data_IF_752720412790
#
_entry.id   IF_752720412790
#
_cell.length_a   1.000
_cell.length_b   1.000
_cell.length_c   1.000
_cell.angle_alpha   90.00
_cell.angle_beta   90.00
_cell.angle_gamma   90.00
#
_symmetry.space_group_name_H-M   'P 1'
#
loop_
_entity.id
_entity.type
_entity.pdbx_description
1 polymer ?
#
# COMPACT_ATOMS: atom_id res chain seq x y z
N UNK A 1 7.43 -25.69 23.29
CA UNK A 1 7.68 -23.96 22.73
C UNK A 1 6.56 -22.85 22.83
N UNK A 2 6.65 -21.28 23.06
CA UNK A 2 4.55 -21.04 23.06
C UNK A 2 4.73 -20.98 21.75
N UNK A 3 3.31 -20.90 21.47
CA UNK A 3 2.45 -20.64 20.02
C UNK A 3 2.36 -19.33 20.46
N UNK A 4 1.32 -19.35 19.00
CA UNK A 4 0.60 -18.07 18.85
C UNK A 4 -0.55 -18.79 17.52
N UNK A 5 -1.44 -17.42 17.62
CA UNK A 5 -2.36 -17.69 16.53
C UNK A 5 -1.64 -17.39 15.08
N UNK A 6 -1.66 -17.85 13.88
CA UNK A 6 -1.20 -17.05 12.48
C UNK A 6 -2.63 -17.86 11.39
N UNK A 7 -2.58 -16.90 10.65
CA UNK A 7 -3.09 -17.41 9.09
C UNK A 7 -2.09 -17.82 8.79
N UNK A 8 -2.11 -18.96 7.85
CA UNK A 8 -0.99 -19.59 6.75
C UNK A 8 -1.54 -20.34 5.80
N UNK A 9 -0.82 -20.34 4.60
CA UNK A 9 -1.39 -20.98 3.32
C UNK A 9 -0.20 -22.37 3.57
N UNK A 10 -0.77 -23.53 3.07
CA UNK A 10 0.10 -24.92 3.15
C UNK A 10 0.63 -25.39 1.41
N UNK A 11 -0.59 -24.61 0.41
CA UNK A 11 -0.76 -24.64 -0.75
C UNK A 11 -1.08 -23.47 -1.42
N UNK A 12 -1.01 -23.27 -2.51
CA UNK A 12 -1.44 -22.17 -3.32
C UNK A 12 -2.82 -22.47 -3.85
N UNK A 13 -3.79 -21.39 -3.80
CA UNK A 13 -5.07 -21.60 -3.99
C UNK A 13 -6.54 -20.80 -4.16
N UNK A 14 -7.48 -20.77 -3.79
CA UNK A 14 -8.21 -20.01 -3.46
C UNK A 14 -8.69 -19.22 -2.04
N UNK A 15 -9.29 -18.30 -1.89
CA UNK A 15 -9.34 -18.38 -0.19
C UNK A 15 -9.92 -19.34 0.68
N UNK A 16 -10.17 -20.23 0.20
CA UNK A 16 -10.50 -21.41 1.31
C UNK A 16 -9.33 -22.07 1.60
N UNK A 17 -7.90 -22.02 1.13
CA UNK A 17 -6.33 -22.53 1.28
C UNK A 17 -5.77 -21.72 3.00
N UNK A 18 -6.25 -20.35 3.00
CA UNK A 18 -6.31 -19.89 4.48
C UNK A 18 -6.51 -20.49 5.52
N UNK A 19 -5.56 -21.03 6.49
CA UNK A 19 -6.05 -21.82 7.31
C UNK A 19 -5.37 -20.60 8.95
N UNK A 20 -6.77 -20.53 9.70
CA UNK A 20 -6.57 -19.71 11.01
C UNK A 20 -5.96 -21.41 12.12
N UNK A 21 -4.58 -21.36 12.75
CA UNK A 21 -4.23 -22.20 13.26
C UNK A 21 -2.73 -21.80 14.14
N UNK A 22 -2.46 -22.81 15.09
CA UNK A 22 -1.51 -22.87 16.19
C UNK A 22 -0.27 -23.15 15.70
N UNK A 23 0.93 -21.90 15.39
CA UNK A 23 1.97 -21.50 15.21
C UNK A 23 3.34 -21.51 16.12
N UNK A 24 4.30 -22.28 15.98
CA UNK A 24 5.45 -21.71 16.79
C UNK A 24 5.70 -20.04 16.79
N UNK A 25 5.60 -19.41 18.12
CA UNK A 25 6.08 -18.24 18.18
C UNK A 25 7.19 -17.65 17.84
N UNK A 26 7.46 -16.71 17.15
CA UNK A 26 8.88 -16.64 16.52
C UNK A 26 9.42 -15.83 17.54
N UNK A 27 11.74 -15.76 17.42
CA UNK A 27 12.10 -14.89 18.91
C UNK A 27 12.49 -14.02 17.39
N UNK A 28 13.16 -12.92 17.95
CA UNK A 28 13.88 -11.78 17.12
C UNK A 28 15.49 -12.92 17.15
N UNK A 29 16.12 -12.10 16.64
CA UNK A 29 17.03 -12.27 16.24
C UNK A 29 18.32 -11.03 15.95
N UNK A 30 19.63 -11.16 15.62
CA UNK A 30 19.96 -10.10 15.84
C UNK A 30 19.68 -8.94 14.49
N UNK A 31 19.33 -7.33 14.78
CA UNK A 31 18.68 -6.69 14.36
C UNK A 31 17.60 -6.70 14.07
N UNK A 32 16.59 -7.82 14.89
CA UNK A 32 15.15 -8.01 14.28
C UNK A 32 14.34 -7.34 15.53
N UNK A 33 13.27 -6.85 15.32
CA UNK A 33 12.27 -6.70 16.75
C UNK A 33 11.63 -7.86 16.59
N UNK A 34 10.51 -8.13 18.18
CA UNK A 34 9.48 -8.67 17.77
C UNK A 34 8.13 -7.97 18.26
N UNK A 35 7.53 -8.09 17.12
CA UNK A 35 6.06 -7.24 17.22
C UNK A 35 4.98 -7.67 17.46
N UNK A 36 4.27 -7.50 19.24
CA UNK A 36 2.98 -8.32 19.18
C UNK A 36 2.06 -7.11 18.19
N UNK A 37 1.43 -7.39 17.56
CA UNK A 37 0.75 -7.30 16.56
C UNK A 37 -0.60 -7.25 16.60
N UNK A 38 -1.41 -5.63 16.56
CA UNK A 38 -3.12 -5.50 17.05
C UNK A 38 -3.80 -5.64 15.84
N UNK A 39 -3.13 -5.29 14.66
CA UNK A 39 -3.57 -5.32 13.27
C UNK A 39 -2.82 -5.56 12.00
N UNK A 40 -3.42 -6.29 11.05
CA UNK A 40 -2.57 -6.18 9.63
C UNK A 40 -4.00 -5.75 8.72
N UNK A 41 -2.92 -5.72 7.36
CA UNK A 41 -3.91 -5.57 6.40
C UNK A 41 -3.76 -6.21 5.08
N UNK A 42 -4.80 -6.15 4.48
CA UNK A 42 -4.98 -7.07 3.27
C UNK A 42 -4.59 -6.29 2.03
N UNK A 43 -3.71 -7.03 1.01
CA UNK A 43 -3.42 -6.52 -0.10
C UNK A 43 -3.43 -7.15 -0.89
N UNK A 44 -3.33 -6.02 -2.24
CA UNK A 44 -3.46 -7.38 -3.49
C UNK A 44 -2.48 -8.14 -3.52
N UNK A 45 -1.08 -7.83 -2.93
CA UNK A 45 0.01 -8.68 -3.11
C UNK A 45 -0.36 -9.96 -2.71
N UNK A 46 -0.84 -9.71 -1.41
CA UNK A 46 -1.07 -11.25 -0.41
C UNK A 46 -1.86 -12.04 -1.17
N UNK A 47 -2.89 -11.55 -2.46
CA UNK A 47 -3.82 -11.97 -2.89
C UNK A 47 -3.40 -12.66 -3.63
N UNK A 48 -2.28 -12.37 -4.54
CA UNK A 48 -1.27 -12.56 -5.52
C UNK A 48 -0.16 -13.80 -4.86
N UNK A 49 0.08 -13.91 -3.93
CA UNK A 49 0.81 -14.41 -3.10
C UNK A 49 0.19 -16.11 -2.85
N UNK A 50 -1.22 -15.80 -2.04
CA UNK A 50 -1.90 -16.68 -2.09
C UNK A 50 -2.40 -17.70 -3.18
N UNK A 51 -2.86 -17.05 -4.16
CA UNK A 51 -3.17 -17.74 -5.68
C UNK A 51 -2.12 -18.27 -5.81
N UNK A 52 -0.93 -18.01 -6.04
CA UNK A 52 0.18 -18.80 -6.59
C UNK A 52 0.75 -17.81 -8.10
N UNK A 53 -0.25 -16.39 -8.48
CA UNK A 53 0.32 -15.79 -9.22
C UNK A 53 1.78 -14.56 -8.92
N UNK A 54 2.16 -14.77 -7.44
CA UNK A 54 3.22 -14.12 -7.32
C UNK A 54 3.73 -15.13 -6.03
N UNK A 55 3.83 -16.60 -6.81
CA UNK A 55 4.72 -17.65 -5.97
C UNK A 55 6.02 -16.89 -6.12
N UNK A 56 6.81 -17.15 -6.70
CA UNK A 56 8.30 -16.61 -6.84
C UNK A 56 8.50 -16.03 -5.41
N UNK A 57 7.84 -15.11 -5.15
CA UNK A 57 7.89 -13.94 -3.88
C UNK A 57 7.41 -14.76 -2.60
N UNK A 58 7.00 -15.95 -2.21
CA UNK A 58 6.67 -17.25 -1.05
C UNK A 58 8.16 -18.40 -1.45
N UNK A 59 8.65 -17.57 -0.08
CA UNK A 59 10.01 -18.76 0.16
C UNK A 59 9.90 -20.13 0.42
N UNK A 60 8.94 -20.41 0.74
CA UNK A 60 8.29 -21.92 1.26
C UNK A 60 7.03 -21.85 1.86
N UNK A 61 6.47 -22.75 1.77
CA UNK A 61 5.47 -23.00 2.19
C UNK A 61 5.54 -24.12 3.47
N UNK A 62 4.50 -24.22 5.06
CA UNK A 62 3.61 -23.10 4.96
C UNK A 62 4.09 -22.01 5.19
N UNK A 63 3.55 -20.99 4.71
CA UNK A 63 3.95 -19.39 4.88
C UNK A 63 2.71 -18.61 5.17
N UNK A 64 2.94 -17.64 6.18
CA UNK A 64 2.19 -16.70 6.89
C UNK A 64 2.20 -15.79 6.02
N UNK A 65 0.95 -15.27 5.53
CA UNK A 65 0.80 -14.09 4.39
C UNK A 65 0.52 -12.73 5.28
N UNK A 66 0.52 -11.52 4.44
CA UNK A 66 0.38 -10.15 5.49
C UNK A 66 1.84 -9.51 5.26
N UNK A 67 1.76 -8.14 4.14
CA UNK A 67 2.62 -7.54 4.93
C UNK A 67 2.96 -5.73 5.51
N UNK A 68 1.48 -5.85 5.45
CA UNK A 68 1.08 -4.75 6.89
C UNK A 68 1.07 -4.74 8.26
N UNK A 69 1.78 -4.00 9.30
CA UNK A 69 1.48 -4.33 10.58
C UNK A 69 1.37 -3.40 11.18
N UNK A 70 0.79 -3.27 12.27
CA UNK A 70 0.88 -2.36 13.67
C UNK A 70 0.58 -2.81 14.68
N UNK A 71 1.43 -2.54 15.45
CA UNK A 71 1.31 -3.45 16.75
C UNK A 71 2.62 -2.77 17.84
N UNK A 72 3.16 -2.94 18.77
CA UNK A 72 3.64 -3.36 19.89
C UNK A 72 5.14 -3.79 20.07
N UNK A 73 6.16 -3.22 20.21
CA UNK A 73 7.15 -4.45 20.20
C UNK A 73 7.34 -4.91 21.36
N UNK A 74 7.39 -6.09 21.31
CA UNK A 74 7.34 -6.52 23.06
C UNK A 74 8.94 -7.38 23.13
N UNK A 75 9.91 -7.04 22.17
CA UNK A 75 11.22 -7.59 22.04
C UNK A 75 11.83 -7.13 21.18
N UNK A 76 13.41 -6.97 21.14
CA UNK A 76 14.14 -6.25 20.68
C UNK A 76 15.51 -7.46 20.98
N UNK A 77 16.14 -7.82 19.40
CA UNK A 77 17.14 -8.45 19.03
C UNK A 77 18.58 -7.69 19.72
N UNK A 78 19.62 -8.46 20.08
CA UNK A 78 20.91 -7.71 19.46
C UNK A 78 21.30 -6.68 18.69
N UNK A 79 21.56 -5.63 18.61
CA UNK A 79 22.35 -4.65 17.95
C UNK A 79 21.19 -3.62 16.84
N UNK A 80 19.97 -3.70 17.89
CA UNK A 80 18.62 -3.11 17.57
C UNK A 80 18.79 -1.43 18.11
N UNK A 81 18.76 -0.73 17.63
CA UNK A 81 18.72 0.79 17.99
C UNK A 81 17.58 1.28 17.61
N UNK A 82 17.10 2.28 18.35
CA UNK A 82 15.81 2.99 18.19
C UNK A 82 14.61 2.36 18.24
N UNK A 83 14.39 1.26 19.02
CA UNK A 83 13.31 0.56 19.76
C UNK A 83 13.29 0.12 21.33
N UNK A 84 12.47 0.21 22.08
CA UNK A 84 12.24 -0.62 23.22
C UNK A 84 11.21 -1.03 23.32
N UNK A 85 11.20 -2.34 23.88
CA UNK A 85 9.71 -3.15 24.40
C UNK A 85 8.65 -1.66 24.98
N UNK A 86 7.84 -2.06 24.48
CA UNK A 86 6.71 -0.57 24.74
C UNK A 86 6.46 0.17 23.64
N UNK A 87 7.08 0.28 22.67
CA UNK A 87 6.82 1.23 21.77
C UNK A 87 6.35 0.65 20.28
N UNK A 88 5.03 1.78 20.45
CA UNK A 88 4.28 1.47 19.51
C UNK A 88 4.54 1.60 17.76
N UNK A 89 4.57 1.07 17.00
CA UNK A 89 5.13 0.60 15.52
C UNK A 89 4.40 0.41 14.13
N UNK A 90 4.62 0.35 12.94
CA UNK A 90 3.92 0.35 12.04
C UNK A 90 5.05 0.27 11.13
N UNK A 91 4.80 -0.73 10.33
CA UNK A 91 5.51 -1.52 9.26
C UNK A 91 5.04 -2.03 7.92
N UNK A 92 5.60 -1.96 6.75
CA UNK A 92 5.50 -2.68 5.53
C UNK A 92 6.62 -3.42 5.66
N UNK A 93 6.30 -5.09 5.80
CA UNK A 93 7.62 -6.06 6.29
C UNK A 93 8.11 -6.50 4.38
N UNK A 94 7.24 -6.29 3.53
CA UNK A 94 6.99 -7.11 1.98
C UNK A 94 7.53 -8.70 1.84
N UNK A 95 8.22 -8.67 1.12
CA UNK A 95 8.01 -10.24 0.89
C UNK A 95 8.83 -11.30 2.09
N UNK A 96 9.05 -10.58 3.44
CA UNK A 96 8.68 -11.70 4.53
C UNK A 96 7.79 -12.26 5.35
N UNK A 97 6.72 -11.16 4.47
CA UNK A 97 5.11 -11.50 5.47
C UNK A 97 5.01 -11.85 6.67
N UNK A 98 4.14 -12.42 7.34
CA UNK A 98 4.48 -13.15 8.77
C UNK A 98 3.43 -12.23 9.22
N UNK A 99 2.67 -11.30 8.93
CA UNK A 99 1.79 -10.25 9.46
C UNK A 99 0.21 -10.73 10.03
N UNK A 100 -0.15 -11.72 9.23
CA UNK A 100 -1.34 -12.45 9.52
C UNK A 100 -1.19 -13.15 10.82
N UNK A 101 -0.47 -12.44 12.28
CA UNK A 101 -0.29 -13.82 13.43
C UNK A 101 -0.42 -12.59 14.68
N UNK A 102 -0.43 -13.05 15.54
CA UNK A 102 -0.44 -12.02 16.88
C UNK A 102 0.79 -12.13 16.93
N UNK A 103 2.27 -12.26 16.63
CA UNK A 103 3.34 -11.74 16.66
C UNK A 103 4.46 -11.76 14.93
N UNK A 104 4.84 -11.03 15.11
CA UNK A 104 6.08 -11.43 13.81
C UNK A 104 7.46 -10.10 14.24
N UNK A 105 8.06 -11.40 13.77
CA UNK A 105 10.10 -10.92 13.81
C UNK A 105 10.24 -10.30 12.83
N UNK A 106 10.75 -8.93 13.07
CA UNK A 106 11.18 -8.27 11.81
C UNK A 106 12.34 -7.61 11.56
N UNK A 107 12.60 -7.23 10.44
CA UNK A 107 13.83 -6.38 10.79
C UNK A 107 13.48 -4.83 10.99
N UNK A 108 14.33 -4.53 11.86
CA UNK A 108 14.26 -3.44 12.94
C UNK A 108 13.97 -2.27 11.79
N UNK A 109 14.75 -2.07 10.73
CA UNK A 109 14.91 -1.02 9.74
C UNK A 109 13.56 -1.12 8.82
N UNK A 110 12.44 -1.99 8.59
CA UNK A 110 11.06 -1.59 8.10
C UNK A 110 10.42 -1.01 8.66
N UNK A 111 10.45 -1.13 10.16
CA UNK A 111 9.36 -0.59 10.64
C UNK A 111 9.62 0.58 11.05
N UNK A 112 8.68 1.80 11.60
CA UNK A 112 8.57 2.75 12.16
C UNK A 112 7.99 3.37 12.84
N UNK A 113 8.17 4.25 14.01
CA UNK A 113 6.70 4.83 15.09
C UNK A 113 5.56 4.95 14.38
N UNK A 114 4.94 4.43 15.21
CA UNK A 114 3.11 4.48 14.37
C UNK A 114 2.75 5.85 14.80
N UNK A 115 1.87 6.54 14.19
CA UNK A 115 1.37 8.16 13.93
C UNK A 115 0.42 8.02 15.71
N UNK A 116 1.15 9.05 16.16
CA UNK A 116 0.59 8.83 17.40
C UNK A 116 -0.71 9.11 17.58
N UNK A 117 -1.33 9.89 16.58
CA UNK A 117 -2.75 10.16 16.15
C UNK A 117 -3.90 9.20 15.94
N UNK A 118 -2.97 7.52 15.15
CA UNK A 118 -4.19 7.05 14.59
C UNK A 118 -4.15 5.44 15.88
N UNK A 119 -5.08 5.02 15.82
CA UNK A 119 -5.24 3.78 16.43
C UNK A 119 -4.14 2.73 15.50
N UNK A 120 -4.10 1.58 16.28
CA UNK A 120 -3.48 0.36 15.38
C UNK A 120 -3.98 0.16 14.50
N UNK A 121 -6.02 -0.22 13.77
CA UNK A 121 -6.46 -0.61 13.27
C UNK A 121 -6.19 0.10 11.85
N UNK A 122 -6.15 1.73 12.32
CA UNK A 122 -6.17 2.77 11.14
C UNK A 122 -4.60 2.77 11.05
N UNK A 123 -3.63 2.67 11.64
CA UNK A 123 -1.98 2.83 11.48
C UNK A 123 -2.01 1.45 10.48
N UNK A 124 -2.23 0.23 10.80
CA UNK A 124 -1.77 -1.22 9.97
C UNK A 124 -2.73 -0.73 8.63
N UNK A 125 -3.52 -0.13 8.21
CA UNK A 125 -3.92 0.30 6.61
C UNK A 125 -2.91 1.01 5.57
N UNK A 126 -1.67 2.07 6.67
CA UNK A 126 -1.13 3.02 6.09
C UNK A 126 0.12 2.26 5.16
N UNK A 127 1.25 1.14 5.91
CA UNK A 127 2.28 1.17 5.50
C UNK A 127 2.55 1.17 3.51
N UNK A 128 2.20 -0.20 3.20
CA UNK A 128 2.53 -0.19 1.55
C UNK A 128 1.64 0.74 0.72
N UNK A 129 0.28 1.18 1.22
CA UNK A 129 0.06 1.74 0.43
C UNK A 129 0.42 2.89 0.11
N UNK A 130 1.07 3.64 1.48
CA UNK A 130 1.44 4.70 1.54
C UNK A 130 2.87 4.72 0.84
N UNK A 131 3.99 3.82 1.28
CA UNK A 131 5.06 3.91 0.46
C UNK A 131 4.82 3.76 -1.00
N UNK A 132 4.01 3.00 -1.55
CA UNK A 132 3.75 3.27 -3.38
C UNK A 132 3.57 4.43 -3.67
N UNK A 133 2.24 4.67 -2.92
CA UNK A 133 2.35 6.38 -3.67
C UNK A 133 3.26 7.27 -3.85
N UNK A 134 3.95 7.21 -2.01
CA UNK A 134 4.97 8.13 -2.18
C UNK A 134 6.08 7.62 -2.88
N UNK A 135 6.66 6.70 -3.26
CA UNK A 135 7.98 6.53 -4.06
C UNK A 135 7.44 6.21 -5.52
N UNK A 136 6.46 5.96 -5.61
CA UNK A 136 5.74 6.82 -6.78
C UNK A 136 6.16 8.14 -7.90
N UNK A 137 5.42 8.91 -6.96
CA UNK A 137 5.24 10.42 -7.09
C UNK A 137 6.73 10.93 -6.73
N UNK A 138 7.64 10.57 -5.89
CA UNK A 138 8.96 11.14 -5.18
C UNK A 138 10.15 10.87 -5.65
N UNK A 139 10.24 9.62 -5.74
CA UNK A 139 11.11 8.68 -6.44
C UNK A 139 11.50 8.21 -7.30
N UNK A 140 10.26 8.17 -7.96
CA UNK A 140 10.12 7.35 -9.59
C UNK A 140 9.89 8.60 -10.51
N UNK A 141 8.90 8.98 -10.22
CA UNK A 141 8.37 10.34 -10.84
C UNK A 141 8.97 11.85 -10.56
N UNK A 142 9.64 12.17 -9.73
CA UNK A 142 10.16 13.30 -9.09
C UNK A 142 9.03 14.32 -9.12
N UNK A 143 8.09 14.08 -8.96
CA UNK A 143 6.93 15.11 -8.46
C UNK A 143 7.61 16.41 -7.73
N UNK A 144 6.95 17.43 -8.54
CA UNK A 144 7.93 19.02 -7.66
C UNK A 144 6.40 19.97 -7.60
N UNK A 145 6.89 20.90 -6.80
CA UNK A 145 5.60 21.92 -6.75
C UNK A 145 5.32 22.61 -7.88
N UNK A 146 4.19 22.75 -8.01
CA UNK A 146 3.74 23.64 -9.66
C UNK A 146 3.67 22.61 -10.79
N UNK A 147 3.98 21.36 -10.99
CA UNK A 147 3.77 20.24 -12.20
C UNK A 147 2.29 19.94 -11.53
N UNK A 148 1.41 19.38 -12.47
CA UNK A 148 0.49 18.60 -12.73
C UNK A 148 0.35 17.50 -12.78
N UNK A 149 -0.19 16.69 -11.86
CA UNK A 149 -0.11 14.84 -11.62
C UNK A 149 -1.72 14.31 -12.45
N UNK A 150 -1.95 13.75 -13.05
CA UNK A 150 -3.20 12.99 -13.76
C UNK A 150 -3.03 11.49 -12.45
N UNK A 151 -3.94 10.92 -11.38
CA UNK A 151 -3.82 9.79 -11.04
C UNK A 151 -4.72 8.69 -11.25
N UNK A 152 -4.86 7.82 -11.90
CA UNK A 152 -5.94 7.24 -12.13
C UNK A 152 -6.03 6.51 -10.89
N UNK A 153 -7.64 5.96 -10.55
CA UNK A 153 -7.59 4.87 -9.78
C UNK A 153 -7.94 5.97 -8.41
N UNK A 154 -7.73 7.10 -8.12
CA UNK A 154 -7.29 8.21 -7.09
C UNK A 154 -8.17 7.95 -6.10
N UNK A 155 -9.64 7.24 -6.02
CA UNK A 155 -10.28 7.41 -4.60
C UNK A 155 -10.01 5.72 -4.32
N UNK A 156 -9.13 4.73 -4.90
CA UNK A 156 -8.45 3.88 -4.20
C UNK A 156 -7.37 3.55 -2.79
N UNK A 157 -7.13 2.78 -2.33
CA UNK A 157 -5.93 2.77 -1.46
C UNK A 157 -4.63 3.56 -1.17
N UNK A 158 -4.26 3.31 -2.70
CA UNK A 158 -2.88 4.10 -3.17
C UNK A 158 -3.31 5.44 -3.89
N UNK A 159 -4.40 5.39 -4.59
CA UNK A 159 -4.75 6.71 -5.61
C UNK A 159 -4.99 7.68 -3.95
N UNK A 160 -6.13 7.55 -3.45
CA UNK A 160 -6.02 8.46 -2.26
C UNK A 160 -5.10 8.94 -1.48
N UNK A 161 -3.81 8.37 -0.99
CA UNK A 161 -2.33 9.12 -0.63
C UNK A 161 -1.71 9.14 -1.54
N UNK A 162 -1.78 9.18 -2.73
CA UNK A 162 -1.21 9.73 -3.58
C UNK A 162 -1.99 11.40 -4.23
N UNK A 163 -3.03 11.69 -3.96
CA UNK A 163 -4.01 12.75 -4.26
C UNK A 163 -3.03 13.48 -3.04
N UNK A 164 -3.09 13.41 -1.93
CA UNK A 164 -2.73 13.78 -0.71
C UNK A 164 -1.17 14.44 -0.53
N UNK A 165 -0.56 13.31 -1.21
CA UNK A 165 0.80 13.25 -1.09
C UNK A 165 1.08 14.84 -2.32
N UNK A 166 0.99 14.83 -3.43
CA UNK A 166 0.85 15.51 -4.43
C UNK A 166 0.22 17.03 -4.25
N UNK A 167 -1.00 17.11 -3.10
CA UNK A 167 -1.29 18.35 -2.34
C UNK A 167 -0.17 18.61 -1.69
N UNK A 168 0.60 17.96 -0.70
CA UNK A 168 1.27 18.39 0.48
C UNK A 168 2.53 19.14 -0.42
N UNK A 169 3.23 18.31 -1.43
CA UNK A 169 3.83 19.23 -2.29
C UNK A 169 3.73 20.42 -3.04
N UNK A 170 2.48 20.79 -3.36
CA UNK A 170 1.95 21.80 -3.69
C UNK A 170 1.85 21.63 -5.46
N UNK A 171 1.29 20.09 -6.06
CA UNK A 171 1.17 19.64 -7.22
C UNK A 171 -0.41 20.30 -7.43
N UNK A 172 -0.60 20.47 -8.90
CA UNK A 172 -1.96 20.33 -9.15
C UNK A 172 -2.58 18.98 -9.36
N UNK A 173 -3.94 18.50 -8.89
CA UNK A 173 -3.98 17.03 -8.82
C UNK A 173 -5.27 17.09 -9.73
N UNK A 174 -5.18 15.75 -10.66
CA UNK A 174 -6.17 15.51 -11.73
C UNK A 174 -6.53 14.09 -11.16
N UNK A 175 -7.76 13.78 -10.59
CA UNK A 175 -8.01 12.43 -10.71
C UNK A 175 -8.92 11.71 -11.19
N UNK A 176 -8.74 10.62 -11.61
CA UNK A 176 -9.82 9.72 -11.95
C UNK A 176 -11.20 8.41 -11.49
N UNK A 177 -12.09 8.78 -11.18
CA UNK A 177 -12.68 8.27 -10.30
C UNK A 177 -14.35 8.06 -10.59
N UNK A 178 -14.97 7.54 -10.12
CA UNK A 178 -16.82 6.97 -10.15
C UNK A 178 -17.56 8.27 -9.94
N UNK A 179 -18.52 8.92 -10.41
CA UNK A 179 -18.81 9.95 -9.53
C UNK A 179 -19.51 10.07 -8.40
N UNK A 180 -20.02 8.94 -7.75
CA UNK A 180 -19.97 8.65 -6.11
C UNK A 180 -18.47 9.14 -5.42
N UNK A 181 -17.28 8.99 -5.68
CA UNK A 181 -16.43 9.76 -5.04
C UNK A 181 -15.94 10.89 -5.49
N UNK A 182 -16.05 11.74 -6.10
CA UNK A 182 -16.05 12.72 -6.42
C UNK A 182 -15.79 13.95 -5.33
N UNK A 183 -16.61 14.39 -4.75
CA UNK A 183 -16.70 14.91 -3.25
C UNK A 183 -15.55 14.64 -2.26
N UNK A 184 -15.51 13.50 -2.25
CA UNK A 184 -14.63 12.30 -1.38
C UNK A 184 -12.91 12.76 -2.45
N UNK A 185 -12.55 12.81 -3.24
CA UNK A 185 -11.62 13.08 -3.77
C UNK A 185 -11.24 14.78 -3.42
N UNK A 186 -12.11 15.65 -3.80
CA UNK A 186 -12.47 17.49 -3.49
C UNK A 186 -11.79 17.49 -1.92
N UNK A 187 -12.49 16.52 -0.95
CA UNK A 187 -11.83 16.73 0.83
C UNK A 187 -10.62 16.13 0.34
N UNK A 188 -10.14 15.31 -0.24
CA UNK A 188 -8.35 14.85 -0.46
C UNK A 188 -7.37 15.99 -0.44
N UNK A 189 -8.25 16.90 -1.62
CA UNK A 189 -7.14 17.99 -1.73
C UNK A 189 -7.07 17.62 -3.72
N UNK A 190 -8.00 17.11 -4.46
CA UNK A 190 -8.23 16.82 -5.63
C UNK A 190 -8.45 18.29 -6.19
N UNK A 191 -7.46 18.65 -7.05
CA UNK A 191 -7.66 20.18 -7.86
C UNK A 191 -9.33 19.71 -8.82
N UNK A 192 -9.44 18.68 -9.60
CA UNK A 192 -10.12 17.97 -10.70
C UNK A 192 -10.26 17.01 -10.23
N UNK A 193 -11.52 16.27 -10.65
CA UNK A 193 -12.01 14.83 -10.76
C UNK A 193 -12.62 14.71 -11.99
N UNK A 194 -12.24 13.45 -12.76
CA UNK A 194 -13.21 13.26 -13.59
C UNK A 194 -13.21 11.86 -13.71
N UNK A 195 -15.24 11.81 -13.75
CA UNK A 195 -15.71 10.41 -13.91
C UNK A 195 -15.55 9.54 -15.47
N UNK A 196 -14.70 8.68 -14.97
CA UNK A 196 -14.53 7.80 -15.88
C UNK A 196 -15.49 7.41 -16.97
N UNK A 197 -16.79 7.24 -16.46
CA UNK A 197 -17.73 6.27 -17.15
C UNK A 197 -18.66 7.47 -18.10
N UNK A 198 -18.31 8.60 -18.10
CA UNK A 198 -18.85 9.79 -18.45
C UNK A 198 -17.84 10.48 -19.65
N UNK A 199 -16.76 10.63 -18.91
CA UNK A 199 -15.67 11.56 -19.87
C UNK A 199 -14.53 10.80 -19.85
N UNK A 200 -14.04 10.70 -21.30
CA UNK A 200 -12.78 10.41 -21.79
C UNK A 200 -11.64 11.19 -21.46
N UNK A 201 -10.80 10.69 -20.45
CA UNK A 201 -9.64 12.09 -19.73
C UNK A 201 -9.08 12.24 -20.94
N UNK A 202 -8.54 11.32 -21.62
CA UNK A 202 -7.62 12.05 -22.45
C UNK A 202 -8.34 12.97 -23.26
N UNK A 203 -9.52 13.22 -23.55
CA UNK A 203 -10.51 14.45 -24.41
C UNK A 203 -9.82 15.74 -23.34
N UNK A 204 -9.83 15.75 -22.16
CA UNK A 204 -9.65 16.81 -21.30
C UNK A 204 -8.75 17.05 -20.64
N UNK A 205 -7.72 16.28 -20.63
CA UNK A 205 -6.47 16.35 -20.16
C UNK A 205 -5.13 16.58 -21.36
N UNK A 206 -4.49 17.42 -21.04
CA UNK A 206 -3.44 17.49 -21.62
C UNK A 206 -1.72 18.08 -20.79
N UNK A 207 -1.32 18.01 -21.55
CA UNK A 207 0.13 18.29 -21.01
C UNK A 207 0.28 17.84 -19.41
N UNK A 208 0.22 16.89 -19.46
CA UNK A 208 0.71 16.77 -17.64
C UNK A 208 2.03 16.16 -17.24
N UNK A 209 2.82 16.51 -16.61
CA UNK A 209 4.05 16.17 -15.81
C UNK A 209 4.21 14.57 -15.86
N UNK A 210 3.04 14.39 -14.90
CA UNK A 210 3.51 12.95 -14.75
C UNK A 210 1.85 12.15 -14.50
N UNK A 211 1.72 11.08 -14.88
CA UNK A 211 0.96 10.03 -15.25
C UNK A 211 1.04 9.41 -13.70
N UNK A 212 0.18 8.85 -12.65
CA UNK A 212 0.18 8.04 -11.67
C UNK A 212 -1.11 6.86 -12.23
N UNK A 213 -0.54 5.64 -12.34
CA UNK A 213 -1.08 4.91 -12.93
C UNK A 213 -0.98 3.45 -11.92
N UNK A 214 -2.69 3.16 -11.26
CA UNK A 214 -3.44 2.01 -10.56
C UNK A 214 -4.26 1.26 -10.98
N UNK A 215 -4.26 1.47 -12.07
CA UNK A 215 -5.50 0.33 -13.81
C UNK A 215 -5.11 -0.30 -14.27
N UNK A 216 -3.75 0.13 -15.34
CA UNK A 216 -3.07 -0.45 -15.92
C UNK A 216 -4.21 -1.09 -17.52
N UNK A 217 -4.12 -1.46 -17.97
CA UNK A 217 -4.67 -2.05 -19.28
C UNK A 217 -4.78 -1.35 -19.85
N UNK A 218 -5.71 -0.62 -20.75
CA UNK A 218 -6.09 0.31 -21.84
C UNK A 218 -6.01 1.49 -21.17
N UNK A 219 -6.52 1.71 -19.81
CA UNK A 219 -6.28 3.47 -18.99
C UNK A 219 -4.86 3.16 -19.24
N UNK A 220 -3.87 2.69 -19.39
CA UNK A 220 -2.61 3.04 -19.45
C UNK A 220 -2.33 3.33 -20.81
N UNK A 221 -3.05 3.22 -21.81
CA UNK A 221 -2.14 2.65 -23.16
C UNK A 221 -2.40 4.16 -23.76
N UNK A 222 -3.95 4.58 -23.03
CA UNK A 222 -4.36 5.81 -23.20
C UNK A 222 -3.95 7.20 -22.61
N UNK A 223 -2.90 6.65 -21.97
CA UNK A 223 -2.56 7.37 -21.00
C UNK A 223 -1.02 8.50 -21.51
N UNK A 224 -0.20 7.70 -22.71
CA UNK A 224 0.49 8.14 -23.22
C UNK A 224 0.54 9.57 -23.93
N UNK A 225 -0.58 9.93 -24.41
CA UNK A 225 -1.02 10.95 -25.28
C UNK A 225 -1.36 12.26 -24.35
N UNK A 226 -1.64 12.04 -23.13
CA UNK A 226 -1.83 13.27 -21.88
C UNK A 226 -0.49 13.56 -21.71
N UNK A 227 0.62 13.19 -21.24
CA UNK A 227 1.99 13.59 -20.93
C UNK A 227 2.29 14.50 -21.87
N UNK A 228 2.94 15.78 -21.54
CA UNK A 228 4.01 16.44 -22.01
C UNK A 228 5.42 15.78 -22.25
N UNK A 229 6.22 16.24 -23.31
CA UNK A 229 7.51 15.69 -23.75
C UNK A 229 8.07 15.97 -22.22
N UNK A 230 8.71 14.49 -22.27
CA UNK A 230 9.99 14.24 -20.65
C UNK A 230 9.24 14.34 -19.95
N UNK A 231 7.75 13.95 -19.78
CA UNK A 231 6.83 13.75 -19.45
C UNK A 231 6.60 12.55 -18.44
N UNK A 232 6.73 11.73 -17.57
CA UNK A 232 6.79 10.30 -16.61
C UNK A 232 4.97 9.42 -16.20
N UNK A 233 5.27 8.30 -16.79
CA UNK A 233 3.71 7.46 -17.03
C UNK A 233 4.27 6.57 -15.64
N UNK A 234 4.11 6.82 -14.25
CA UNK A 234 4.35 5.76 -13.45
C UNK A 234 3.52 5.27 -13.20
N UNK A 235 3.53 3.27 -13.09
CA UNK A 235 2.88 2.08 -12.64
C UNK A 235 2.85 1.57 -12.02
N UNK A 236 1.97 0.96 -11.12
CA UNK A 236 2.29 -0.05 -10.00
C UNK A 236 1.36 -1.57 -10.15
N UNK A 237 1.07 -1.46 -11.92
CA UNK A 237 0.13 -2.42 -12.22
C UNK A 237 0.94 -3.41 -13.07
N UNK A 238 1.19 -4.74 -13.13
CA UNK A 238 1.46 -5.28 -14.32
C UNK A 238 0.72 -4.71 -15.60
N UNK A 239 1.20 -5.33 -16.98
CA UNK A 239 2.24 -5.51 -17.21
C UNK A 239 3.13 -4.01 -17.31
N UNK A 240 4.47 -3.93 -17.06
CA UNK A 240 4.65 -2.53 -16.63
C UNK A 240 4.91 -2.01 -17.87
N UNK A 241 4.98 -0.77 -18.13
CA UNK A 241 4.96 0.38 -19.44
C UNK A 241 5.96 0.44 -20.41
N UNK A 242 4.96 0.12 -22.04
CA UNK A 242 6.07 -0.04 -22.49
C UNK A 242 6.73 0.79 -22.71
N UNK A 243 8.12 0.33 -23.11
CA UNK A 243 9.58 1.14 -23.22
C UNK A 243 9.39 1.87 -24.88
N UNK A 244 9.14 1.13 -25.83
CA UNK A 244 9.02 1.39 -26.89
C UNK A 244 8.03 2.80 -27.42
N UNK A 245 6.61 2.40 -26.46
CA UNK A 245 6.02 3.41 -26.53
C UNK A 245 6.09 4.64 -26.04
N UNK A 246 6.20 4.49 -25.43
CA UNK A 246 7.18 5.76 -24.05
C UNK A 246 7.96 6.54 -24.86
N UNK A 247 9.06 5.70 -26.13
CA UNK A 247 10.03 6.51 -26.81
C UNK A 247 9.34 7.51 -27.47
N UNK A 248 8.13 6.74 -28.03
CA UNK A 248 7.64 7.10 -29.72
C UNK A 248 6.50 8.15 -28.90
N UNK A 249 6.37 8.35 -28.11
CA UNK A 249 5.61 9.68 -27.61
C UNK A 249 6.65 10.88 -26.73
N UNK A 250 7.83 10.69 -26.63
CA UNK A 250 9.15 11.00 -26.08
C UNK A 250 8.82 11.26 -24.56
N UNK A 251 8.24 10.55 -24.08
CA UNK A 251 8.26 10.44 -22.54
C UNK A 251 8.92 9.06 -21.93
N UNK A 252 8.98 9.20 -20.31
CA UNK A 252 9.42 8.27 -19.83
C UNK A 252 7.81 6.95 -19.13
N UNK A 253 8.38 5.94 -19.50
CA UNK A 253 7.68 4.82 -18.62
C UNK A 253 8.02 4.24 -17.65
N UNK A 254 7.71 3.65 -16.17
CA UNK A 254 8.45 2.99 -15.07
C UNK A 254 7.45 2.18 -14.39
N UNK A 255 7.11 0.91 -14.13
CA UNK A 255 6.92 0.17 -12.85
C UNK A 255 7.54 0.51 -11.91
N UNK A 256 6.64 0.38 -10.76
CA UNK A 256 7.06 1.30 -9.46
C UNK A 256 6.80 -0.28 -8.49
N UNK A 257 7.86 -0.74 -8.10
CA UNK A 257 7.76 -1.85 -6.86
C UNK A 257 8.49 -1.30 -6.14
N UNK A 258 7.57 -1.10 -4.84
CA UNK A 258 7.53 -0.57 -3.76
C UNK A 258 8.26 -1.66 -2.33
N UNK A 259 9.14 -0.51 -1.66
CA UNK A 259 10.44 -1.09 -1.32
C UNK A 259 9.81 -0.97 0.12
N UNK A 260 9.98 -1.53 1.43
CA UNK A 260 10.37 -0.92 2.67
C UNK A 260 11.05 0.35 2.91
N UNK A 261 10.75 1.62 3.82
CA UNK A 261 11.31 2.15 4.04
C UNK A 261 10.99 2.76 5.65
N UNK A 262 11.68 2.60 6.44
CA UNK A 262 11.65 3.35 7.83
C UNK A 262 11.46 4.82 7.74
N UNK A 263 12.19 5.39 6.92
CA UNK A 263 12.28 7.16 6.94
C UNK A 263 11.09 7.54 6.31
N UNK A 264 10.92 7.24 5.34
CA UNK A 264 9.57 7.34 4.75
C UNK A 264 8.19 7.31 5.65
N UNK A 265 8.38 5.86 5.62
CA UNK A 265 7.15 5.88 6.92
C UNK A 265 7.00 6.80 7.99
N UNK A 266 8.22 7.35 8.93
CA UNK A 266 8.53 8.54 9.98
C UNK A 266 7.99 9.89 9.05
N UNK A 267 8.14 10.03 7.73
CA UNK A 267 7.63 11.17 7.46
C UNK A 267 6.40 10.94 7.34
N UNK A 268 5.46 9.84 6.94
CA UNK A 268 4.41 9.92 6.30
C UNK A 268 3.55 10.06 7.66
N UNK A 269 3.85 9.38 9.16
CA UNK A 269 3.69 9.70 10.12
C UNK A 269 3.46 11.21 10.61
N UNK A 270 4.37 11.82 10.58
CA UNK A 270 4.45 13.02 10.87
C UNK A 270 3.57 13.75 9.69
N UNK A 271 3.21 13.69 8.73
CA UNK A 271 2.32 14.33 7.91
C UNK A 271 1.15 14.03 8.53
N UNK A 272 0.66 12.37 8.88
CA UNK A 272 -0.53 12.11 9.28
C UNK A 272 -1.11 13.07 10.89
N UNK A 273 0.07 12.81 11.58
CA UNK A 273 -0.02 13.65 12.78
C UNK A 273 -0.25 14.88 12.81
N UNK A 274 0.08 15.82 11.91
CA UNK A 274 -0.08 17.01 11.33
C UNK A 274 -1.08 17.16 10.63
N UNK A 275 -2.13 16.47 10.35
CA UNK A 275 -3.42 16.53 10.00
C UNK A 275 -3.52 16.43 8.48
N UNK A 276 -2.02 16.56 7.94
CA UNK A 276 -2.12 16.62 6.47
C UNK A 276 -2.53 15.83 5.48
N UNK A 277 -2.05 14.16 5.92
CA UNK A 277 -2.76 13.27 5.10
C UNK A 277 -4.06 12.59 5.82
N UNK A 278 -4.97 12.59 5.52
CA UNK A 278 -5.84 11.56 5.91
C UNK A 278 -5.73 9.70 6.35
N UNK A 279 -5.90 9.16 7.00
CA UNK A 279 -6.20 7.84 6.52
C UNK A 279 -8.05 6.95 6.87
N UNK A 280 -8.50 5.95 5.68
CA UNK A 280 -9.64 5.46 5.99
C UNK A 280 -9.83 4.58 5.72
N UNK A 281 -10.48 3.60 6.78
CA UNK A 281 -10.46 2.10 7.00
C UNK A 281 -11.71 1.27 6.24
N UNK A 282 -11.60 0.93 5.60
CA UNK A 282 -13.15 0.41 4.70
C UNK A 282 -13.93 -0.48 5.41
N UNK A 283 -13.19 -1.93 5.93
CA UNK A 283 -14.12 -2.84 6.53
C UNK A 283 -12.45 -3.45 7.41
N UNK A 284 -13.21 -3.70 8.52
CA UNK A 284 -12.54 -4.41 9.90
C UNK A 284 -12.83 -5.97 10.25
N UNK A 285 -12.15 -6.88 10.17
CA UNK A 285 -12.43 -8.20 10.26
C UNK A 285 -11.76 -8.86 11.81
N UNK A 286 -11.85 -9.90 11.61
CA UNK A 286 -10.92 -10.62 12.78
C UNK A 286 -10.20 -11.66 12.48
N UNK A 287 -8.96 -11.34 12.66
CA UNK A 287 -8.16 -12.34 11.96
C UNK A 287 -8.65 -13.39 11.73
N UNK A 288 -9.20 -14.35 12.31
CA UNK A 288 -10.03 -15.67 12.16
C UNK A 288 -10.52 -15.26 10.44
N UNK A 289 -11.15 -14.44 10.47
CA UNK A 289 -12.29 -14.36 9.13
C UNK A 289 -10.78 -14.12 7.81
N UNK A 290 -9.19 -13.78 7.86
CA UNK A 290 -9.03 -13.54 6.51
C UNK A 290 -9.13 -14.05 5.70
N UNK A 291 -9.77 -15.72 5.38
CA UNK A 291 -10.40 -16.00 4.16
C UNK A 291 -11.90 -14.75 3.48
N UNK A 292 -12.35 -14.27 4.72
CA UNK A 292 -13.40 -13.88 3.90
C UNK A 292 -13.08 -11.96 3.58
N UNK A 293 -11.38 -11.72 4.29
CA UNK A 293 -11.10 -10.30 3.70
C UNK A 293 -10.39 -10.47 2.47
N UNK A 294 -10.35 -11.74 2.06
CA UNK A 294 -9.40 -12.27 0.75
C UNK A 294 -10.69 -12.37 -0.15
N UNK A 295 -12.23 -13.03 -0.20
CA UNK A 295 -12.78 -12.62 -0.55
C UNK A 295 -13.72 -11.57 -1.19
N UNK A 296 -13.65 -10.71 0.21
CA UNK A 296 -13.87 -9.06 -0.23
C UNK A 296 -12.65 -8.41 -1.20
N UNK A 297 -11.85 -8.59 -0.79
CA UNK A 297 -10.13 -8.11 -1.57
C UNK A 297 -10.66 -7.97 -3.03
N UNK A 298 -10.84 -9.18 -3.73
CA UNK A 298 -11.41 -9.83 -4.95
C UNK A 298 -12.30 -9.49 -5.42
N UNK A 299 -13.71 -9.27 -4.61
CA UNK A 299 -14.49 -8.14 -5.44
C UNK A 299 -14.97 -7.00 -5.51
N UNK A 300 -13.95 -6.83 -5.76
CA UNK A 300 -13.85 -4.78 -5.81
C UNK A 300 -14.89 -4.16 -4.97
N UNK A 301 -15.23 -4.52 -4.11
CA UNK A 301 -16.49 -3.95 -3.54
C UNK A 301 -16.09 -2.95 -2.28
N UNK A 302 -14.70 -3.15 -1.77
CA UNK A 302 -14.09 -2.32 -0.68
C UNK A 302 -13.79 -1.36 -2.23
N UNK A 303 -13.42 0.11 -1.31
CA UNK A 303 -12.93 1.67 -1.83
C UNK A 303 -11.31 1.31 -1.36
N UNK A 304 -11.55 0.77 -0.15
CA UNK A 304 -9.89 1.67 0.27
C UNK A 304 -9.36 0.14 1.01
N UNK A 305 -9.61 0.07 2.29
CA UNK A 305 -8.73 -0.80 2.82
C UNK A 305 -9.47 -1.95 3.96
N UNK A 306 -9.10 -2.83 3.57
CA UNK A 306 -9.58 -4.10 4.20
C UNK A 306 -8.63 -4.21 5.76
N UNK A 307 -8.92 -4.25 6.82
CA UNK A 307 -7.77 -4.40 8.25
C UNK A 307 -8.41 -5.54 8.84
N UNK A 308 -7.17 -6.13 9.13
CA UNK A 308 -7.61 -7.72 9.94
C UNK A 308 -7.31 -7.40 11.60
N UNK A 309 -8.41 -7.43 12.47
CA UNK A 309 -7.82 -6.99 13.93
C UNK A 309 -7.57 -8.49 14.38
N UNK A 310 -6.40 -8.28 14.97
CA UNK A 310 -5.37 -9.39 15.96
C UNK A 310 -5.66 -9.43 17.62
N UNK A 311 -5.78 -8.10 18.07
CA UNK A 311 -6.47 -7.93 19.55
C UNK A 311 -7.45 -6.99 19.69
N UNK A 312 -8.40 -7.59 20.39
CA UNK A 312 -9.43 -6.70 20.50
C UNK A 312 -8.79 -5.48 21.68
#
# INVERSE_FOLDING_TARGET
MATMKAVQIHEYGGPDVLKYEDVPRPKPKSREILVRIYAASVNPIDLMMRSGDAKAMVPHLPYILGWDLAGVVEQVGAGVEGYVPGDAVYAAVGPLGGCYAEYAAIPAFVAAHKPASLDFVTAASVPLVALTAWQSLFEVAGLSAGQTVLIHGAAGAVGSKAVQFAKVKGAHVIGTASAHNADFLRELGADEVIDYNQTRFEDVVQNVDVVFDTIGGDTQQRSWGVLKKGGILASVVPPPPDEDVARAHSVRGQFVASHPSWSQLAEIARLIDAGRVKTIVDTVLPLASARRAHELGQSSQTRTKIVLQVVD
#
